data_IF_230878504839
#
_entry.id   IF_230878504839
#
_cell.length_a   1.000
_cell.length_b   1.000
_cell.length_c   1.000
_cell.angle_alpha   90.00
_cell.angle_beta   90.00
_cell.angle_gamma   90.00
#
_symmetry.space_group_name_H-M   'P 1'
#
loop_
_entity.id
_entity.type
_entity.pdbx_description
1 polymer ?
#
# COMPACT_ATOMS: atom_id res chain seq x y z
N UNK A 1 -16.89 18.44 13.00
CA UNK A 1 -15.98 18.37 12.37
C UNK A 1 -15.63 17.78 11.05
N UNK A 2 -16.30 17.71 9.85
CA UNK A 2 -16.32 16.48 8.97
C UNK A 2 -15.70 17.18 7.80
N UNK A 3 -14.54 16.21 7.76
CA UNK A 3 -13.33 16.12 6.77
C UNK A 3 -13.60 14.91 5.75
N UNK A 4 -14.63 15.29 4.56
CA UNK A 4 -14.66 14.56 4.01
C UNK A 4 -15.23 14.80 2.44
N UNK A 5 -13.56 14.52 2.02
CA UNK A 5 -13.45 14.71 0.07
C UNK A 5 -12.26 14.40 -0.20
N UNK A 6 -11.02 13.72 0.16
CA UNK A 6 -9.88 13.65 -0.81
C UNK A 6 -9.69 11.62 -1.18
N UNK A 7 -11.06 10.94 -0.81
CA UNK A 7 -11.01 9.75 -1.37
C UNK A 7 -10.83 8.94 -2.52
N UNK A 8 -11.44 10.22 -3.47
CA UNK A 8 -10.81 9.62 -5.27
C UNK A 8 -9.84 10.39 -5.44
N UNK A 9 -9.04 10.97 -4.95
CA UNK A 9 -7.62 10.95 -5.84
C UNK A 9 -6.50 9.84 -5.79
N UNK A 10 -6.85 9.11 -4.38
CA UNK A 10 -6.00 7.90 -4.30
C UNK A 10 -5.77 6.55 -5.07
N UNK A 11 -7.17 6.41 -5.39
CA UNK A 11 -7.20 5.53 -6.35
C UNK A 11 -6.98 5.55 -7.92
N UNK A 12 -7.31 7.08 -8.11
CA UNK A 12 -6.66 7.40 -9.84
C UNK A 12 -5.29 7.33 -9.67
N UNK A 13 -4.35 8.03 -8.59
CA UNK A 13 -3.08 7.93 -8.35
C UNK A 13 -2.47 6.77 -8.20
N UNK A 14 -3.59 5.14 -7.79
CA UNK A 14 -2.49 4.19 -7.49
C UNK A 14 -3.06 3.73 -8.95
N UNK A 15 -4.10 3.57 -9.94
CA UNK A 15 -4.21 2.76 -11.30
C UNK A 15 -3.35 3.51 -11.99
N UNK A 16 -2.75 4.88 -11.84
CA UNK A 16 -1.59 4.98 -12.66
C UNK A 16 -0.42 4.48 -12.24
N UNK A 17 0.17 4.53 -10.73
CA UNK A 17 1.21 3.57 -10.32
C UNK A 17 1.06 1.81 -10.84
N UNK A 18 -0.41 1.44 -10.92
CA UNK A 18 -0.21 0.22 -10.99
C UNK A 18 -0.23 -0.20 -12.82
N UNK A 19 -0.16 0.67 -13.44
CA UNK A 19 -0.25 0.74 -15.05
C UNK A 19 1.32 1.02 -15.58
N UNK A 20 1.68 2.04 -14.82
CA UNK A 20 3.30 2.37 -15.32
C UNK A 20 4.06 2.73 -14.74
N UNK A 21 3.93 2.28 -13.07
CA UNK A 21 4.98 2.44 -11.71
C UNK A 21 5.38 0.60 -11.77
N UNK A 22 6.41 0.91 -10.49
CA UNK A 22 7.05 -0.33 -10.33
C UNK A 22 6.28 -0.43 -8.82
N UNK A 23 5.55 -1.61 -8.93
CA UNK A 23 4.61 -2.21 -7.78
C UNK A 23 5.46 -3.95 -7.13
N UNK A 24 5.31 -4.16 -6.09
CA UNK A 24 5.18 -5.00 -5.25
C UNK A 24 3.83 -5.66 -4.13
N UNK A 25 3.56 -6.79 -4.86
CA UNK A 25 2.60 -7.15 -4.10
C UNK A 25 2.55 -8.07 -3.13
N UNK A 26 1.92 -8.53 -1.89
CA UNK A 26 1.94 -9.62 -1.15
C UNK A 26 2.67 -9.15 -0.02
N UNK A 27 2.58 -10.04 1.32
CA UNK A 27 3.27 -9.83 2.60
C UNK A 27 4.48 -10.23 2.93
N UNK A 28 5.04 -11.21 2.40
CA UNK A 28 6.36 -11.53 2.47
C UNK A 28 7.46 -10.88 1.56
N UNK A 29 6.84 -10.21 -0.16
CA UNK A 29 7.48 -9.37 -0.91
C UNK A 29 7.77 -8.31 -0.35
N UNK A 30 6.88 -7.81 0.25
CA UNK A 30 6.59 -6.42 0.82
C UNK A 30 7.51 -6.24 1.84
N UNK A 31 7.85 -7.53 2.70
CA UNK A 31 8.70 -7.46 4.01
C UNK A 31 9.73 -7.35 3.19
N UNK A 32 10.67 -8.08 2.34
CA UNK A 32 11.70 -8.13 1.93
C UNK A 32 12.48 -6.98 1.00
N UNK A 33 11.21 -5.98 0.44
CA UNK A 33 11.60 -4.67 -0.57
C UNK A 33 12.08 -3.76 0.61
N UNK A 34 10.93 -3.53 1.76
CA UNK A 34 11.41 -2.95 3.12
C UNK A 34 12.70 -3.14 3.71
N UNK A 35 12.74 -4.26 3.87
CA UNK A 35 13.98 -4.67 4.95
C UNK A 35 15.76 -4.06 3.83
N UNK A 36 15.00 -4.29 2.07
CA UNK A 36 16.24 -3.93 1.18
C UNK A 36 16.32 -2.38 1.26
N UNK A 37 15.40 -1.95 1.98
CA UNK A 37 15.13 -0.26 1.72
C UNK A 37 14.65 0.44 0.20
N UNK A 38 14.23 -0.91 -0.58
CA UNK A 38 13.91 -0.16 -1.92
C UNK A 38 12.38 0.36 -2.14
N UNK A 39 11.67 0.01 -1.12
CA UNK A 39 10.06 1.03 -0.91
C UNK A 39 10.35 2.06 -0.91
N UNK A 40 9.60 2.92 -1.50
CA UNK A 40 9.09 4.72 -1.04
C UNK A 40 7.91 5.01 -0.26
N UNK A 41 6.92 3.84 -0.48
CA UNK A 41 5.76 3.81 -0.14
C UNK A 41 5.07 2.65 0.07
N UNK A 42 4.28 2.18 1.53
CA UNK A 42 3.56 1.20 1.93
C UNK A 42 2.15 1.90 1.78
N UNK A 43 1.11 1.11 1.12
CA UNK A 43 0.24 0.79 1.38
C UNK A 43 -0.44 -0.05 1.92
N UNK A 44 -1.91 0.18 3.06
CA UNK A 44 -2.26 -0.76 3.79
C UNK A 44 -3.63 -1.13 3.77
N UNK A 45 -3.96 -2.00 3.57
CA UNK A 45 -5.47 -2.16 3.70
C UNK A 45 -6.24 -2.11 4.65
N UNK A 46 -7.44 -1.50 4.46
CA UNK A 46 -8.20 -1.82 5.96
C UNK A 46 -8.52 -3.26 6.43
N UNK A 47 -8.45 -4.63 5.81
CA UNK A 47 -8.65 -5.80 6.17
C UNK A 47 -7.44 -6.35 6.20
N UNK A 48 -6.62 -6.14 6.43
CA UNK A 48 -5.27 -6.57 7.00
C UNK A 48 -4.84 -7.38 8.57
N UNK A 49 -4.65 -8.17 8.86
CA UNK A 49 -4.59 -8.29 10.11
C UNK A 49 -4.39 -7.35 10.79
N UNK A 50 -4.65 -7.03 11.99
CA UNK A 50 -3.67 -5.99 13.09
C UNK A 50 -1.98 -6.08 13.47
N UNK A 51 -1.82 -7.76 13.51
CA UNK A 51 -0.99 -8.05 14.06
C UNK A 51 0.48 -8.07 12.68
N UNK A 52 -0.05 -7.93 11.40
CA UNK A 52 0.79 -8.20 10.25
C UNK A 52 0.97 -6.26 10.11
N UNK A 53 -0.43 -5.75 10.24
CA UNK A 53 -0.40 -4.38 9.94
C UNK A 53 0.66 -3.93 10.80
N UNK A 54 0.68 -4.17 12.54
CA UNK A 54 1.80 -3.45 13.41
C UNK A 54 3.55 -3.56 12.77
N UNK A 55 3.49 -4.99 12.23
CA UNK A 55 5.15 -5.44 11.72
C UNK A 55 4.97 -4.36 10.66
N UNK A 56 4.24 -4.63 9.94
CA UNK A 56 4.96 -3.76 8.01
C UNK A 56 4.88 -2.30 9.16
N UNK A 57 4.05 -1.74 9.23
CA UNK A 57 4.58 -0.52 10.48
C UNK A 57 5.70 -0.24 10.85
N UNK A 58 5.47 -1.08 11.31
CA UNK A 58 7.08 -1.08 12.34
C UNK A 58 8.14 -1.38 11.36
N UNK A 59 8.49 -2.28 10.41
CA UNK A 59 9.40 -2.36 9.71
C UNK A 59 9.85 -1.33 8.61
N UNK A 60 8.82 -0.19 8.02
CA UNK A 60 8.24 1.03 8.01
C UNK A 60 9.07 1.85 8.15
N UNK A 61 8.92 2.01 9.68
CA UNK A 61 9.31 2.90 10.40
C UNK A 61 11.02 3.59 10.41
N UNK A 62 11.26 1.88 10.33
CA UNK A 62 12.49 1.54 10.75
C UNK A 62 13.57 2.12 9.34
N UNK A 63 12.98 1.77 8.10
CA UNK A 63 13.48 2.14 7.34
C UNK A 63 13.11 3.86 6.61
N UNK A 64 12.68 4.39 7.57
CA UNK A 64 11.91 5.81 6.86
C UNK A 64 11.27 5.66 5.96
N UNK A 65 10.22 4.99 6.26
CA UNK A 65 8.75 4.65 4.62
C UNK A 65 7.97 5.19 4.96
N UNK A 66 7.02 5.93 4.25
CA UNK A 66 6.05 6.47 4.37
C UNK A 66 5.12 5.65 4.30
N UNK A 67 3.49 5.60 5.35
CA UNK A 67 3.13 4.39 5.08
C UNK A 67 1.85 5.18 4.91
N UNK A 68 0.88 4.55 3.89
CA UNK A 68 -0.53 5.05 3.58
C UNK A 68 -1.66 3.94 3.97
N UNK A 69 -2.45 4.46 4.95
CA UNK A 69 -3.75 3.49 5.36
C UNK A 69 -4.61 3.78 4.42
N UNK A 70 -4.92 2.51 3.44
CA UNK A 70 -6.22 2.85 2.79
C UNK A 70 -7.26 2.32 3.13
N UNK A 71 -8.91 3.23 3.47
CA UNK A 71 -9.80 2.57 3.91
C UNK A 71 -10.39 1.74 2.82
N UNK A 72 -10.01 1.03 1.64
CA UNK A 72 -11.09 -0.21 0.95
C UNK A 72 -10.04 -1.49 1.05
N UNK A 73 -10.67 -2.58 0.66
CA UNK A 73 -10.09 -3.53 0.87
C UNK A 73 -8.90 -4.15 0.06
N UNK A 74 -8.48 -5.36 0.36
CA UNK A 74 -7.34 -5.91 -0.51
C UNK A 74 -7.88 -5.65 -1.92
N UNK A 75 -9.28 -5.68 -2.31
CA UNK A 75 -9.84 -5.95 -3.67
C UNK A 75 -9.60 -4.87 -4.39
N UNK A 76 -9.92 -4.32 -3.72
CA UNK A 76 -9.69 -2.55 -4.32
C UNK A 76 -8.42 -2.26 -4.59
N UNK A 77 -7.29 -2.82 -4.05
CA UNK A 77 -6.11 -2.48 -4.37
C UNK A 77 -5.75 -3.36 -5.67
N UNK A 78 -6.46 -4.28 -5.69
CA UNK A 78 -6.22 -5.39 -6.89
C UNK A 78 -7.25 -5.13 -7.92
N UNK A 79 -8.11 -4.77 -7.47
CA UNK A 79 -8.65 -4.18 -9.16
C UNK A 79 -7.92 -2.98 -9.46
N UNK A 80 -7.15 -2.11 -8.87
CA UNK A 80 -6.72 -1.05 -9.54
C UNK A 80 -5.31 -1.65 -10.34
N UNK A 81 -5.23 -2.64 -10.29
CA UNK A 81 -4.19 -3.31 -10.95
C UNK A 81 -4.49 -4.15 -12.09
N UNK A 82 -4.21 -3.54 -13.30
CA UNK A 82 -4.43 -4.22 -14.51
C UNK A 82 -4.11 -6.48 -14.28
N UNK A 83 -5.29 -6.89 -14.34
CA UNK A 83 -4.71 -8.13 -14.42
C UNK A 83 -3.83 -8.86 -15.76
N UNK A 84 -2.36 -8.88 -16.02
CA UNK A 84 -2.11 -9.53 -16.72
C UNK A 84 -0.27 -8.75 -16.68
N UNK A 85 0.40 -9.29 -15.63
CA UNK A 85 1.68 -10.33 -16.30
C UNK A 85 2.12 -11.27 -14.66
#
# INVERSE_FOLDING_TARGET
MAQKKSGDNINNKLQLVMKSGKYTLGYKTVLRTLRNSKAKLVILANNCPPLRKSEIEYYAMLAKITVHHYHGSDSDIINATPAGQ
#
